data_IF_051602458753
#
_entry.id   IF_051602458753
#
_cell.length_a   1.000
_cell.length_b   1.000
_cell.length_c   1.000
_cell.angle_alpha   90.00
_cell.angle_beta   90.00
_cell.angle_gamma   90.00
#
_symmetry.space_group_name_H-M   'P 1'
#
loop_
_entity.id
_entity.type
_entity.pdbx_description
1 polymer ?
#
# COMPACT_ATOMS: atom_id res chain seq x y z
N UNK A 1 10.40 -11.39 7.52
CA UNK A 1 10.94 -11.85 6.10
C UNK A 1 10.84 -10.79 5.76
N UNK A 2 11.51 -10.43 4.19
CA UNK A 2 11.76 -9.51 3.41
C UNK A 2 11.41 -10.26 1.96
N UNK A 3 10.88 -9.99 0.74
CA UNK A 3 11.34 -10.55 -0.61
C UNK A 3 13.14 -10.01 -0.84
N UNK A 4 13.40 -10.44 -2.28
CA UNK A 4 14.55 -10.01 -2.70
C UNK A 4 14.20 -8.78 -3.44
N UNK A 5 14.90 -7.88 -3.78
CA UNK A 5 14.35 -6.74 -4.87
C UNK A 5 14.67 -6.98 -5.49
N UNK A 6 13.49 -6.62 -6.71
CA UNK A 6 13.69 -6.83 -8.05
C UNK A 6 14.91 -6.12 -8.69
N UNK A 7 15.98 -6.89 -9.24
CA UNK A 7 16.83 -6.80 -10.44
C UNK A 7 17.35 -5.38 -11.09
N UNK A 8 15.90 -5.27 -11.60
CA UNK A 8 15.53 -4.68 -12.94
C UNK A 8 14.20 -3.94 -12.88
N UNK A 9 13.46 -2.99 -13.42
CA UNK A 9 12.71 -2.74 -13.74
C UNK A 9 12.08 -3.67 -14.64
N UNK A 10 10.57 -4.35 -14.38
CA UNK A 10 9.78 -5.22 -15.30
C UNK A 10 9.12 -3.73 -16.70
N UNK A 11 9.82 -2.95 -17.20
CA UNK A 11 9.22 -1.85 -18.08
C UNK A 11 8.08 -2.47 -19.11
N UNK A 12 8.08 -3.83 -20.02
CA UNK A 12 6.81 -4.33 -20.61
C UNK A 12 5.63 -4.44 -19.85
N UNK A 13 6.11 -5.15 -18.68
CA UNK A 13 5.00 -5.03 -17.79
C UNK A 13 4.01 -4.19 -17.34
N UNK A 14 4.90 -3.06 -16.80
CA UNK A 14 4.39 -1.88 -16.55
C UNK A 14 3.43 -0.85 -17.36
N UNK A 15 4.02 -1.10 -19.17
CA UNK A 15 3.85 -0.27 -19.79
C UNK A 15 2.44 -1.03 -20.56
N UNK A 16 2.35 -2.34 -20.44
CA UNK A 16 0.98 -3.39 -20.61
C UNK A 16 -0.17 -2.56 -19.30
N UNK A 17 0.45 -2.69 -18.39
CA UNK A 17 -0.38 -2.01 -17.07
C UNK A 17 -1.13 -0.97 -17.39
N UNK A 18 -0.28 -0.05 -17.84
CA UNK A 18 -0.29 1.22 -17.72
C UNK A 18 -1.41 1.50 -19.30
N UNK A 19 -1.21 1.18 -19.91
CA UNK A 19 -1.84 1.39 -20.97
C UNK A 19 -3.28 0.47 -20.93
N UNK A 20 -3.42 -0.72 -20.23
CA UNK A 20 -4.67 -1.27 -19.65
C UNK A 20 -5.50 0.01 -18.85
N UNK A 21 -5.23 0.58 -17.63
CA UNK A 21 -5.41 1.93 -16.83
C UNK A 21 -6.25 3.11 -17.82
N UNK A 22 -4.96 3.46 -18.44
CA UNK A 22 -5.14 4.59 -19.91
C UNK A 22 -6.72 4.48 -20.67
N UNK A 23 -6.32 3.01 -20.97
CA UNK A 23 -7.72 2.76 -21.40
C UNK A 23 -9.27 3.11 -21.30
N UNK A 24 -8.81 2.15 -19.64
CA UNK A 24 -10.30 2.54 -18.62
C UNK A 24 -10.10 4.08 -18.11
N UNK A 25 -9.60 4.58 -17.69
CA UNK A 25 -9.62 6.04 -17.81
C UNK A 25 -10.57 6.79 -19.05
N UNK A 26 -10.01 6.90 -20.22
CA UNK A 26 -10.83 7.12 -21.48
C UNK A 26 -11.63 6.73 -21.48
N UNK A 27 -12.38 5.13 -21.69
CA UNK A 27 -13.48 4.31 -21.74
C UNK A 27 -14.96 5.70 -20.47
N UNK A 28 -14.29 5.76 -19.48
CA UNK A 28 -15.25 6.41 -18.66
C UNK A 28 -14.87 8.09 -17.77
N UNK A 29 -15.08 8.71 -19.16
CA UNK A 29 -14.76 10.14 -18.67
C UNK A 29 -15.52 11.16 -17.80
N UNK A 30 -17.04 10.26 -17.64
CA UNK A 30 -17.74 10.91 -16.28
C UNK A 30 -17.19 10.41 -15.14
N UNK A 31 -16.23 9.95 -14.41
CA UNK A 31 -15.58 9.51 -13.43
C UNK A 31 -14.30 10.02 -13.24
N UNK A 32 -13.93 10.45 -12.40
CA UNK A 32 -13.09 11.02 -11.29
C UNK A 32 -11.82 9.80 -11.16
N UNK A 33 -10.73 9.82 -11.81
CA UNK A 33 -9.56 8.53 -11.26
C UNK A 33 -8.56 9.22 -10.75
N UNK A 34 -7.58 8.37 -9.54
CA UNK A 34 -7.15 8.79 -8.59
C UNK A 34 -6.10 7.37 -8.70
N UNK A 35 -5.09 7.55 -8.92
CA UNK A 35 -4.03 6.67 -8.77
C UNK A 35 -2.99 6.43 -7.32
N UNK A 36 -3.07 5.41 -7.03
CA UNK A 36 -2.04 5.38 -5.46
C UNK A 36 -1.03 4.17 -5.48
N UNK A 37 0.30 4.82 -5.30
CA UNK A 37 1.21 3.38 -5.52
C UNK A 37 1.77 3.51 -4.19
N UNK A 38 1.66 2.13 -3.99
CA UNK A 38 1.75 1.20 -2.43
C UNK A 38 3.57 0.38 -2.49
N UNK A 39 4.76 0.98 -2.07
CA UNK A 39 6.13 0.46 -2.41
C UNK A 39 5.78 -0.15 -1.25
N UNK A 40 6.74 -1.75 -1.72
CA UNK A 40 7.15 -2.82 -0.63
C UNK A 40 8.82 -3.46 -0.72
N UNK A 41 8.78 -4.19 -0.14
CA UNK A 41 9.86 -4.76 0.16
C UNK A 41 10.43 -5.44 -1.34
N UNK A 42 9.85 -5.87 -2.23
CA UNK A 42 10.45 -5.90 -3.81
C UNK A 42 11.00 -4.45 -4.29
N UNK A 43 10.63 -3.14 -3.65
CA UNK A 43 11.03 -2.00 -4.57
C UNK A 43 12.39 -1.34 -4.27
N UNK A 44 13.05 -1.77 -2.87
CA UNK A 44 14.15 -1.70 -2.62
C UNK A 44 14.90 -2.59 -2.27
N UNK A 45 16.02 -2.14 -2.03
CA UNK A 45 17.06 -3.52 -1.33
C UNK A 45 17.26 -2.84 -0.02
N UNK A 46 17.36 -3.09 0.85
CA UNK A 46 16.91 -2.72 2.40
C UNK A 46 18.66 -2.57 2.41
N UNK A 47 19.75 -3.82 1.83
CA UNK A 47 20.90 -3.42 2.27
C UNK A 47 21.87 -2.31 1.91
N UNK A 48 21.42 -1.74 0.69
CA UNK A 48 22.25 -0.66 -0.16
C UNK A 48 21.25 0.48 -0.11
N UNK A 49 19.89 0.81 -0.02
CA UNK A 49 19.31 1.41 -0.08
C UNK A 49 18.74 2.08 -1.23
N UNK A 50 19.30 0.77 -2.08
CA UNK A 50 18.80 1.61 -3.82
C UNK A 50 17.31 1.44 -3.70
N UNK A 51 16.35 1.93 -4.42
CA UNK A 51 15.43 1.73 -4.93
C UNK A 51 15.18 1.22 -6.26
N UNK A 52 14.26 0.93 -6.80
CA UNK A 52 13.57 0.88 -8.02
C UNK A 52 12.79 1.93 -8.73
N UNK A 53 12.92 2.44 -9.54
CA UNK A 53 11.57 3.48 -9.63
C UNK A 53 10.43 3.10 -10.45
N UNK A 54 9.60 2.10 -9.36
CA UNK A 54 8.46 1.18 -10.06
C UNK A 54 7.31 2.45 -10.06
N UNK A 55 7.22 3.23 -8.60
CA UNK A 55 6.22 3.98 -8.60
C UNK A 55 6.67 5.30 -9.36
N UNK A 56 7.44 5.85 -10.02
CA UNK A 56 7.94 6.92 -10.42
C UNK A 56 6.85 6.68 -11.78
N UNK A 57 7.94 5.24 -12.30
CA UNK A 57 7.39 4.95 -13.96
C UNK A 57 5.87 4.49 -13.85
N UNK A 58 5.36 3.76 -12.90
CA UNK A 58 3.93 3.44 -13.16
C UNK A 58 3.29 4.59 -13.31
N UNK A 59 3.32 5.64 -12.69
CA UNK A 59 2.59 6.82 -12.39
C UNK A 59 2.89 7.87 -12.97
N UNK A 60 3.95 7.98 -14.23
CA UNK A 60 3.97 9.15 -14.94
C UNK A 60 3.77 8.10 -16.37
N UNK A 61 3.16 7.03 -16.51
CA UNK A 61 2.32 6.60 -17.64
C UNK A 61 0.79 6.82 -17.62
N UNK A 62 0.55 7.18 -16.63
CA UNK A 62 -0.94 7.56 -16.44
C UNK A 62 -1.69 8.86 -16.76
N UNK A 63 -2.65 8.65 -17.38
CA UNK A 63 -3.27 10.65 -18.03
C UNK A 63 -3.92 10.78 -17.26
N UNK A 64 -3.52 10.90 -16.09
CA UNK A 64 -4.07 11.43 -14.92
C UNK A 64 -3.23 12.46 -14.35
N UNK A 65 -4.15 13.59 -14.01
CA UNK A 65 -3.22 15.13 -13.19
C UNK A 65 -2.15 14.88 -12.02
N UNK A 66 -1.16 15.25 -11.86
CA UNK A 66 -0.24 14.79 -10.59
C UNK A 66 -0.47 15.30 -9.46
N UNK A 67 -1.72 16.12 -9.09
CA UNK A 67 -2.74 15.93 -8.25
C UNK A 67 -3.67 15.01 -7.69
N UNK A 68 -3.85 14.22 -8.52
CA UNK A 68 -4.67 12.68 -8.38
C UNK A 68 -3.59 11.51 -8.32
N UNK A 69 -2.30 11.89 -8.25
CA UNK A 69 -1.63 10.72 -7.76
C UNK A 69 -0.82 10.83 -6.44
N UNK A 70 -0.18 9.63 -5.77
CA UNK A 70 0.26 9.60 -4.65
C UNK A 70 0.93 8.10 -4.73
N UNK A 71 2.16 8.34 -3.82
CA UNK A 71 3.06 7.10 -3.48
C UNK A 71 2.94 7.24 -2.07
N UNK A 72 2.70 5.96 -1.39
CA UNK A 72 3.17 5.19 -0.17
C UNK A 72 4.39 4.69 0.08
N UNK A 73 5.48 6.03 0.17
CA UNK A 73 6.88 5.41 0.31
C UNK A 73 7.70 4.68 1.36
N UNK A 74 8.51 3.53 1.06
CA UNK A 74 9.47 3.17 1.89
C UNK A 74 10.56 3.88 2.33
N UNK A 75 11.31 4.30 2.68
CA UNK A 75 12.93 4.37 2.53
C UNK A 75 13.86 3.68 3.57
N UNK A 76 13.72 2.42 4.43
CA UNK A 76 14.29 1.88 5.69
C UNK A 76 13.55 0.52 5.96
N UNK A 77 14.38 -0.40 6.05
CA UNK A 77 13.72 -1.32 6.78
C UNK A 77 12.89 -1.24 7.86
N UNK A 78 13.40 -0.14 9.02
CA UNK A 78 12.73 0.11 10.12
C UNK A 78 11.02 0.55 9.41
N UNK A 79 11.08 1.37 9.20
CA UNK A 79 9.69 1.99 7.88
C UNK A 79 8.77 0.62 7.57
N UNK A 80 9.70 -0.35 7.09
CA UNK A 80 9.34 -1.23 6.34
C UNK A 80 8.43 -1.89 7.70
N UNK A 81 9.16 -2.39 8.42
CA UNK A 81 9.03 -3.32 9.42
C UNK A 81 8.02 -2.93 10.68
N UNK A 82 8.21 -1.77 10.58
CA UNK A 82 6.82 -1.08 11.54
C UNK A 82 5.62 -1.01 11.01
N UNK A 83 5.13 -1.14 9.83
CA UNK A 83 3.91 -0.35 8.62
C UNK A 83 3.84 -1.87 8.20
N UNK A 84 4.36 -2.60 7.71
CA UNK A 84 3.92 -3.87 7.49
C UNK A 84 3.58 -5.24 8.69
N UNK A 85 3.06 -6.06 7.74
CA UNK A 85 3.12 -7.47 8.25
C UNK A 85 3.96 -8.31 8.27
N UNK A 86 4.54 -9.32 9.32
CA UNK A 86 6.71 -9.67 9.13
C UNK A 86 6.21 -10.96 8.31
N UNK A 87 4.98 -11.55 8.54
CA UNK A 87 4.81 -13.22 7.45
C UNK A 87 3.76 -12.41 5.96
N UNK A 88 3.63 -11.47 5.49
CA UNK A 88 2.60 -10.80 4.96
C UNK A 88 3.33 -9.73 3.88
N UNK A 89 2.98 -9.48 2.80
CA UNK A 89 3.23 -8.28 1.86
C UNK A 89 2.13 -7.36 1.69
N UNK A 90 0.86 -7.36 3.10
CA UNK A 90 0.07 -6.41 3.25
C UNK A 90 0.68 -5.22 4.38
N UNK A 91 0.40 -4.31 4.12
CA UNK A 91 0.22 -3.31 5.35
C UNK A 91 -0.10 -3.46 6.60
N UNK A 92 0.12 -3.66 7.95
CA UNK A 92 -0.42 -3.37 9.47
C UNK A 92 -0.95 -2.64 9.39
N UNK A 93 -1.83 -2.13 10.98
CA UNK A 93 -2.71 -0.81 11.37
C UNK A 93 -2.48 0.21 11.39
N UNK A 94 -0.82 0.50 11.45
CA UNK A 94 -0.18 1.65 11.34
C UNK A 94 -0.15 1.98 9.79
N UNK A 95 0.66 1.28 8.88
CA UNK A 95 0.48 1.40 7.43
C UNK A 95 -0.62 1.35 6.47
N UNK A 96 -1.65 0.77 7.03
CA UNK A 96 -3.15 0.84 6.59
C UNK A 96 -3.75 2.89 6.81
N UNK A 97 -3.39 3.08 8.76
CA UNK A 97 -4.03 4.26 8.87
C UNK A 97 -3.07 4.97 8.27
N UNK A 98 -1.71 5.24 8.12
CA UNK A 98 -1.26 6.12 7.21
C UNK A 98 -1.41 6.82 5.69
N UNK A 99 -1.81 5.30 4.92
CA UNK A 99 -2.34 5.33 3.90
C UNK A 99 -3.22 5.88 3.41
N UNK A 100 -4.57 5.53 4.67
CA UNK A 100 -5.81 6.22 4.91
C UNK A 100 -5.71 7.88 4.83
N UNK A 101 -4.85 8.09 5.51
CA UNK A 101 -4.42 9.61 5.04
C UNK A 101 -4.08 9.89 4.35
N UNK A 102 -2.84 9.90 3.80
CA UNK A 102 -2.78 10.32 2.25
C UNK A 102 -3.43 9.53 1.40
N UNK A 103 -4.09 8.94 0.97
CA UNK A 103 -5.29 8.99 0.04
C UNK A 103 -6.29 10.18 0.35
N UNK A 104 -7.21 10.26 2.00
CA UNK A 104 -7.70 11.21 2.09
C UNK A 104 -6.73 12.30 1.21
N UNK A 105 -5.49 13.29 1.74
CA UNK A 105 -5.45 14.56 1.20
C UNK A 105 -5.47 14.21 -0.40
N UNK A 106 -5.15 12.87 -1.05
CA UNK A 106 -4.96 13.04 -2.87
C UNK A 106 -6.48 13.49 -2.85
N UNK A 107 -7.16 12.26 -2.44
CA UNK A 107 -8.58 12.73 -2.83
C UNK A 107 -9.27 14.30 -2.45
N UNK A 108 -8.33 15.06 -2.32
CA UNK A 108 -8.99 16.80 -1.13
C UNK A 108 -10.49 16.26 -0.01
N UNK A 109 -9.66 15.37 0.36
CA UNK A 109 -10.69 15.13 1.77
C UNK A 109 -10.52 16.19 3.12
N UNK A 110 -11.24 15.35 3.64
CA UNK A 110 -11.67 16.54 5.09
C UNK A 110 -10.33 15.54 5.90
N UNK A 111 -10.90 16.36 7.07
CA UNK A 111 -9.26 15.86 8.20
C UNK A 111 -9.68 14.32 8.48
N UNK A 112 -8.75 13.59 8.63
CA UNK A 112 -8.41 12.11 9.29
C UNK A 112 -9.22 12.05 10.40
N UNK A 113 -9.72 10.86 10.45
CA UNK A 113 -10.31 10.33 11.86
C UNK A 113 -9.07 10.11 12.80
N UNK A 114 -9.41 10.62 13.74
CA UNK A 114 -8.04 9.77 14.64
C UNK A 114 -8.57 9.10 15.26
N UNK A 115 -7.35 7.96 15.69
CA UNK A 115 -7.69 6.98 16.69
C UNK A 115 -7.46 7.28 17.92
N UNK A 116 -8.60 6.62 18.77
CA UNK A 116 -8.54 6.53 20.37
C UNK A 116 -7.75 5.60 21.01
N UNK A 117 -7.76 4.98 20.44
CA UNK A 117 -7.22 3.44 20.93
C UNK A 117 -6.55 2.49 20.00
N UNK A 118 -5.42 1.77 20.23
CA UNK A 118 -5.66 0.11 19.89
C UNK A 118 -6.12 -1.08 20.30
N UNK A 119 -6.23 -1.82 19.37
CA UNK A 119 -6.70 -2.70 20.01
C UNK A 119 -6.00 -4.19 19.84
N UNK A 120 -5.08 -4.94 20.75
CA UNK A 120 -5.08 -6.08 19.85
C UNK A 120 -6.15 -7.46 20.55
N UNK A 121 -6.34 -7.83 19.10
CA UNK A 121 -7.61 -9.24 19.29
C UNK A 121 -7.00 -10.67 19.78
N UNK A 122 -5.71 -10.17 19.84
CA UNK A 122 -5.43 -11.64 20.28
C UNK A 122 -5.58 -12.74 18.85
N UNK A 123 -5.88 -12.55 18.20
CA UNK A 123 -6.09 -13.68 16.76
C UNK A 123 -4.74 -13.46 15.53
N UNK A 124 -3.79 -14.76 16.00
CA UNK A 124 -3.04 -15.02 15.04
C UNK A 124 -2.69 -15.45 13.61
N UNK A 125 -2.21 -14.95 12.77
CA UNK A 125 -2.24 -15.51 11.49
C UNK A 125 -0.73 -15.62 10.92
N UNK A 126 -0.69 -16.76 9.95
CA UNK A 126 0.64 -16.50 8.65
C UNK A 126 0.24 -16.22 7.72
N UNK A 127 0.61 -15.02 6.96
CA UNK A 127 0.43 -14.62 5.92
C UNK A 127 1.33 -15.36 4.63
N UNK A 128 1.23 -14.67 3.77
CA UNK A 128 1.49 -15.63 2.43
C UNK A 128 2.94 -15.94 2.48
N UNK A 129 4.14 -15.09 3.07
CA UNK A 129 5.70 -14.74 3.42
C UNK A 129 5.80 -16.18 3.97
N UNK A 130 5.67 -16.22 4.99
CA UNK A 130 5.43 -17.48 6.04
C UNK A 130 5.40 -19.19 5.63
N UNK A 131 4.31 -18.81 4.41
CA UNK A 131 4.35 -20.11 3.89
C UNK A 131 5.64 -20.92 3.32
N UNK A 132 6.74 -19.92 2.76
CA UNK A 132 8.33 -20.25 2.29
C UNK A 132 8.63 -21.12 3.68
N UNK A 133 8.27 -21.01 4.99
CA UNK A 133 8.87 -21.52 6.28
C UNK A 133 8.10 -22.28 6.79
N UNK A 134 7.05 -22.91 6.09
CA UNK A 134 6.23 -23.48 6.82
C UNK A 134 5.01 -23.38 7.83
N UNK A 135 4.92 -22.46 7.67
CA UNK A 135 3.87 -21.27 8.92
C UNK A 135 4.64 -21.54 10.11
N UNK A 136 5.54 -21.12 10.18
CA UNK A 136 6.36 -21.27 12.12
C UNK A 136 6.16 -19.77 12.43
N UNK A 137 6.03 -18.53 11.23
CA UNK A 137 5.94 -17.34 11.61
C UNK A 137 4.47 -17.32 11.84
N UNK A 138 4.13 -16.32 12.46
CA UNK A 138 2.67 -15.49 12.55
C UNK A 138 2.35 -14.01 13.14
N UNK A 139 2.01 -13.16 12.45
CA UNK A 139 1.68 -12.16 13.09
C UNK A 139 0.29 -12.05 13.97
N UNK A 140 0.18 -11.27 15.13
CA UNK A 140 -1.20 -10.47 15.52
C UNK A 140 -1.64 -9.59 14.79
N UNK A 141 -3.36 -9.88 14.46
CA UNK A 141 -3.85 -8.93 14.07
C UNK A 141 -4.54 -7.68 15.28
N UNK A 142 -3.95 -6.75 14.84
CA UNK A 142 -4.16 -5.29 15.78
C UNK A 142 -5.07 -4.68 14.99
N UNK A 143 -5.93 -3.68 15.35
CA UNK A 143 -6.36 -2.90 14.63
C UNK A 143 -6.14 -1.19 15.60
N UNK A 144 -6.01 0.08 15.27
CA UNK A 144 -7.07 1.32 15.33
C UNK A 144 -8.70 0.77 15.66
N UNK A 145 -9.10 1.69 16.78
CA UNK A 145 -10.31 1.49 17.26
C UNK A 145 -10.99 3.38 17.42
N UNK A 146 -11.77 3.69 16.80
CA UNK A 146 -12.31 5.01 17.21
C UNK A 146 -13.49 5.34 17.65
N UNK A 147 -13.47 6.73 18.08
CA UNK A 147 -14.57 7.20 19.07
C UNK A 147 -16.32 6.95 18.48
N UNK A 148 -15.89 6.88 16.70
CA UNK A 148 -17.27 6.70 15.65
C UNK A 148 -17.11 5.67 14.72
N UNK A 149 -17.51 4.23 15.28
CA UNK A 149 -17.56 3.63 13.55
C UNK A 149 -19.13 3.28 12.50
N UNK A 150 -18.48 4.04 11.80
CA UNK A 150 -20.07 4.67 10.77
C UNK A 150 -20.92 2.98 10.87
N UNK A 151 -21.84 3.09 11.40
CA UNK A 151 -22.65 1.74 11.05
C UNK A 151 -23.23 1.76 9.32
N UNK A 152 -22.63 1.06 8.57
CA UNK A 152 -23.04 0.84 7.59
C UNK A 152 -23.92 -0.16 7.46
N UNK A 153 -25.44 0.54 7.58
CA UNK A 153 -26.56 -0.09 6.90
C UNK A 153 -26.88 -0.79 5.80
N UNK A 154 -26.66 -1.89 5.68
CA UNK A 154 -27.29 -1.98 4.21
C UNK A 154 -28.64 -2.02 4.03
N UNK A 155 -28.70 -0.98 3.05
CA UNK A 155 -29.93 -0.69 1.62
C UNK A 155 -29.96 -2.41 1.45
#
# INVERSE_FOLDING_TARGET
IVYQPWTYLQTEWLEAKGENLNAAIAAHPELEFYAYYIEKDTDIDFTTGQKIDASESMLSMLNLPDSHKGIYEINSFEEFNERFYNTDHHWNYIGSYEAYRDVLSVLGGGEPLEPTGVYHSGLRFSGAKSKQFSRFFSDEMTIYSFASTPRWEYM
#
